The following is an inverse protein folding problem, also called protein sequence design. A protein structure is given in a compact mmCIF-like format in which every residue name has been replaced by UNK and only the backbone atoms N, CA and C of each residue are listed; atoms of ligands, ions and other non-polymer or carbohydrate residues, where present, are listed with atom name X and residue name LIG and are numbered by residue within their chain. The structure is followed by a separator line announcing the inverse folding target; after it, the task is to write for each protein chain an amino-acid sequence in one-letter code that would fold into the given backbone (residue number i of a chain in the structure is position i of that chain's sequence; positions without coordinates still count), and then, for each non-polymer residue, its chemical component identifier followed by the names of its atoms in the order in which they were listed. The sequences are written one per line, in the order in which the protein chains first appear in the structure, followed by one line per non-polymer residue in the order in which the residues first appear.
data_IF_034429565268
#
_entry.id   IF_034429565268
#
_cell.length_a   1.000
_cell.length_b   1.000
_cell.length_c   1.000
_cell.angle_alpha   90.00
_cell.angle_beta   90.00
_cell.angle_gamma   90.00
#
_symmetry.space_group_name_H-M   'P 1'
#
loop_
_entity.id
_entity.type
_entity.pdbx_description
1 polymer ?
#
# COMPACT_ATOMS: atom_id res chain seq x y z
N UNK A 1 -9.80 -31.69 -28.07
CA UNK A 1 -8.32 -31.64 -26.77
C UNK A 1 -7.45 -31.23 -27.58
N UNK A 2 -6.40 -30.31 -26.99
CA UNK A 2 -5.48 -29.67 -27.88
C UNK A 2 -4.07 -30.50 -27.51
N UNK A 3 -3.10 -30.77 -28.55
CA UNK A 3 -2.16 -31.75 -28.43
C UNK A 3 -1.12 -30.88 -27.57
N UNK A 4 -0.78 -30.86 -26.50
CA UNK A 4 0.64 -30.39 -25.91
C UNK A 4 1.65 -31.23 -26.84
N UNK A 5 2.65 -29.90 -26.92
CA UNK A 5 3.72 -30.54 -27.47
C UNK A 5 4.67 -30.58 -27.16
N UNK A 6 4.82 -31.91 -26.27
CA UNK A 6 5.91 -32.45 -25.53
C UNK A 6 7.73 -31.94 -25.67
N UNK A 7 7.65 -32.09 -26.94
CA UNK A 7 9.00 -31.60 -27.63
C UNK A 7 9.60 -30.59 -27.28
N UNK A 8 8.30 -29.27 -27.29
CA UNK A 8 8.57 -27.95 -26.95
C UNK A 8 8.60 -27.31 -25.49
N UNK A 9 8.48 -28.62 -24.95
CA UNK A 9 8.20 -27.96 -23.04
C UNK A 9 9.69 -29.34 -22.82
N UNK A 10 10.25 -29.68 -23.51
CA UNK A 10 11.61 -29.98 -23.08
C UNK A 10 12.40 -29.20 -23.51
N UNK A 11 12.53 -28.97 -24.27
CA UNK A 11 13.70 -27.99 -25.48
C UNK A 11 13.23 -27.02 -24.33
N UNK A 12 12.22 -25.90 -23.95
CA UNK A 12 12.43 -24.59 -22.73
C UNK A 12 12.88 -25.43 -21.58
N UNK A 13 12.64 -26.69 -20.68
CA UNK A 13 13.08 -27.14 -19.94
C UNK A 13 14.89 -27.54 -20.05
N UNK A 14 15.61 -28.27 -20.95
CA UNK A 14 16.68 -27.95 -21.18
C UNK A 14 17.25 -26.78 -21.41
N UNK A 15 16.91 -25.65 -21.58
CA UNK A 15 17.50 -24.39 -22.10
C UNK A 15 17.31 -24.17 -21.04
N UNK A 16 16.45 -23.86 -19.90
CA UNK A 16 16.17 -23.18 -18.48
C UNK A 16 17.47 -24.01 -17.54
N UNK A 17 17.24 -25.19 -17.52
CA UNK A 17 18.55 -26.04 -16.83
C UNK A 17 19.96 -25.44 -17.18
N UNK A 18 20.64 -25.34 -18.89
CA UNK A 18 21.65 -24.61 -19.01
C UNK A 18 21.55 -23.56 -18.49
N UNK A 19 20.58 -22.65 -18.90
CA UNK A 19 20.98 -21.14 -18.51
C UNK A 19 21.23 -20.81 -16.69
N UNK A 20 20.34 -21.73 -16.36
CA UNK A 20 20.75 -22.04 -14.16
C UNK A 20 22.69 -22.51 -14.27
N UNK A 21 22.79 -23.42 -14.87
CA UNK A 21 24.31 -24.54 -14.71
C UNK A 21 25.17 -22.90 -15.08
N UNK A 22 25.16 -22.17 -16.58
CA UNK A 22 25.82 -21.12 -16.96
C UNK A 22 26.26 -19.75 -15.87
N UNK A 23 24.92 -19.52 -15.94
CA UNK A 23 24.81 -18.46 -14.42
C UNK A 23 25.68 -18.84 -13.13
N UNK A 24 25.54 -20.48 -12.67
CA UNK A 24 26.39 -20.88 -11.55
C UNK A 24 27.58 -20.87 -11.89
N UNK A 25 28.04 -21.22 -12.64
CA UNK A 25 29.26 -21.41 -12.88
C UNK A 25 30.25 -19.92 -13.29
N UNK A 26 29.20 -19.03 -13.77
CA UNK A 26 29.73 -17.45 -13.59
C UNK A 26 30.14 -16.99 -12.76
N UNK A 27 28.82 -17.03 -11.65
CA UNK A 27 29.08 -17.09 -9.90
C UNK A 27 30.47 -17.77 -9.12
N UNK A 28 30.72 -18.67 -9.74
CA UNK A 28 31.93 -19.19 -9.20
C UNK A 28 32.79 -18.94 -9.76
N UNK A 29 32.97 -18.40 -10.87
CA UNK A 29 34.18 -18.02 -11.22
C UNK A 29 34.59 -16.47 -10.76
N UNK A 30 33.80 -15.55 -11.00
CA UNK A 30 33.41 -14.56 -10.05
C UNK A 30 34.22 -14.73 -8.64
N UNK A 31 33.60 -15.40 -8.31
CA UNK A 31 34.06 -15.22 -6.84
C UNK A 31 35.60 -16.26 -7.10
N UNK A 32 35.68 -16.77 -7.36
CA UNK A 32 37.34 -17.52 -7.68
C UNK A 32 38.15 -16.53 -8.07
N UNK A 33 37.48 -15.28 -9.10
CA UNK A 33 38.25 -14.26 -9.34
C UNK A 33 39.03 -12.93 -8.73
N UNK A 34 38.20 -13.30 -6.98
CA UNK A 34 38.48 -12.05 -6.59
C UNK A 34 37.75 -10.60 -6.58
N UNK A 35 37.16 -10.54 -8.23
CA UNK A 35 36.28 -9.73 -8.27
C UNK A 35 35.32 -9.16 -7.31
N UNK A 36 35.41 -8.50 -6.92
CA UNK A 36 33.78 -7.66 -5.87
C UNK A 36 32.52 -8.52 -6.97
N UNK A 37 31.46 -9.19 -6.03
CA UNK A 37 30.38 -9.79 -7.04
C UNK A 37 29.76 -8.05 -7.81
N UNK A 38 28.95 -8.04 -9.14
CA UNK A 38 28.36 -6.95 -9.11
C UNK A 38 27.21 -6.56 -8.17
N UNK A 39 27.36 -4.99 -8.19
CA UNK A 39 26.05 -4.71 -7.38
C UNK A 39 25.43 -5.26 -7.13
N UNK A 40 24.71 -6.30 -6.17
CA UNK A 40 22.94 -7.19 -6.44
C UNK A 40 22.04 -5.52 -6.60
N UNK A 41 22.00 -5.73 -7.73
CA UNK A 41 20.45 -5.00 -8.43
C UNK A 41 19.68 -5.32 -7.37
N UNK A 42 19.70 -4.57 -6.03
CA UNK A 42 18.49 -4.70 -5.30
C UNK A 42 17.25 -4.47 -5.56
N UNK A 43 16.47 -5.19 -6.28
CA UNK A 43 15.24 -4.48 -6.62
C UNK A 43 14.78 -5.93 -6.75
N UNK A 44 14.47 -6.34 -5.25
CA UNK A 44 13.61 -7.30 -5.10
C UNK A 44 12.20 -6.43 -5.52
N UNK A 45 11.34 -6.89 -6.55
CA UNK A 45 10.05 -6.21 -6.27
C UNK A 45 9.22 -6.15 -5.69
N UNK A 46 9.09 -6.84 -4.38
CA UNK A 46 8.61 -7.10 -3.49
C UNK A 46 8.92 -5.58 -2.50
N UNK A 47 10.26 -5.13 -2.33
CA UNK A 47 10.76 -4.19 -1.34
C UNK A 47 9.87 -2.88 -2.09
N UNK A 48 10.06 -2.88 -3.56
CA UNK A 48 9.53 -1.49 -3.78
C UNK A 48 7.96 -1.98 -3.77
N UNK A 49 7.16 -2.58 -3.80
CA UNK A 49 6.05 -2.22 -3.75
C UNK A 49 5.54 -2.17 -2.21
N UNK A 50 6.24 -2.44 -1.52
CA UNK A 50 5.62 -2.40 -0.14
C UNK A 50 6.33 -0.93 0.33
N UNK A 51 7.15 -0.08 -0.33
CA UNK A 51 7.87 1.09 -0.18
C UNK A 51 6.47 2.27 -0.87
N UNK A 52 5.96 1.30 -2.20
CA UNK A 52 5.05 2.19 -2.43
C UNK A 52 3.48 2.13 -1.58
N UNK A 53 3.27 1.57 -0.99
CA UNK A 53 2.40 0.99 -0.15
C UNK A 53 2.31 2.12 0.72
N UNK A 54 3.42 2.04 1.79
CA UNK A 54 3.68 3.07 3.00
C UNK A 54 3.41 4.62 2.33
N UNK A 55 4.05 5.01 1.09
CA UNK A 55 3.74 6.21 1.01
C UNK A 55 2.02 6.64 0.65
N UNK A 56 1.71 5.46 0.05
CA UNK A 56 -0.02 5.52 -0.64
C UNK A 56 -0.91 5.37 0.93
N UNK A 57 -0.37 4.99 1.58
CA UNK A 57 -1.41 4.49 2.85
C UNK A 57 -1.18 6.21 3.67
N UNK A 58 0.14 6.44 3.84
CA UNK A 58 0.74 7.74 4.31
C UNK A 58 -0.04 9.50 3.39
N UNK A 59 -0.20 9.30 2.63
CA UNK A 59 -0.89 10.05 1.65
C UNK A 59 -2.56 10.22 2.22
N UNK A 60 -2.58 9.13 1.60
CA UNK A 60 -4.65 8.80 2.33
C UNK A 60 -4.54 9.26 3.49
N UNK A 61 -3.66 9.03 4.91
CA UNK A 61 -3.53 9.73 6.39
C UNK A 61 -3.46 11.08 6.38
N UNK A 62 -2.99 11.90 6.02
CA UNK A 62 -2.44 13.14 5.82
C UNK A 62 -3.68 13.81 4.98
N UNK A 63 -4.43 13.40 3.80
CA UNK A 63 -5.64 13.55 3.38
C UNK A 63 -6.80 13.91 4.31
N UNK A 64 -7.15 12.51 4.98
CA UNK A 64 -8.19 12.64 5.70
C UNK A 64 -8.18 13.89 6.80
N UNK A 65 -6.74 13.83 7.50
CA UNK A 65 -6.46 14.47 8.62
C UNK A 65 -6.57 16.00 8.11
N UNK A 66 -6.36 16.61 6.90
CA UNK A 66 -5.90 18.23 6.46
C UNK A 66 -7.95 18.21 6.52
N UNK A 67 -8.41 16.83 6.01
CA UNK A 67 -10.00 17.47 5.67
C UNK A 67 -10.65 17.82 6.95
N UNK A 68 -10.22 17.63 8.65
CA UNK A 68 -10.64 17.67 9.31
C UNK A 68 -10.18 18.64 10.50
N UNK A 69 -8.87 18.89 9.99
CA UNK A 69 -8.67 20.15 10.85
C UNK A 69 -6.86 20.54 10.08
N UNK A 70 -6.88 21.85 9.34
CA UNK A 70 -6.18 22.56 8.62
C UNK A 70 -4.90 22.83 9.37
N UNK A 71 -4.48 22.74 10.60
CA UNK A 71 -3.62 22.63 11.40
C UNK A 71 -2.30 21.53 12.10
N UNK A 72 -3.22 20.21 10.70
CA UNK A 72 -2.99 19.00 11.53
C UNK A 72 -1.26 18.92 11.59
N UNK A 73 -0.36 19.60 10.86
CA UNK A 73 1.02 19.51 10.85
C UNK A 73 1.74 20.34 11.85
N UNK A 74 0.91 21.22 12.75
CA UNK A 74 1.45 22.18 13.69
C UNK A 74 1.26 20.83 14.98
N UNK A 75 0.21 20.14 14.98
CA UNK A 75 -0.10 19.01 16.15
C UNK A 75 0.99 17.73 15.75
N UNK A 76 1.12 17.12 14.59
CA UNK A 76 2.06 16.42 14.01
C UNK A 76 3.34 16.64 14.15
N UNK A 77 3.47 17.58 14.62
CA UNK A 77 5.08 19.13 14.84
C UNK A 77 6.23 18.34 13.79
N UNK A 78 5.66 17.91 12.33
CA UNK A 78 6.13 17.75 11.15
C UNK A 78 5.76 19.25 9.94
N UNK A 79 6.84 19.38 9.83
CA UNK A 79 6.95 20.29 8.14
C UNK A 79 6.28 20.31 7.19
N UNK A 80 5.93 20.64 6.40
CA UNK A 80 4.71 20.39 5.66
C UNK A 80 5.79 19.77 4.35
N UNK A 81 6.87 20.48 4.17
CA UNK A 81 8.15 20.38 3.19
C UNK A 81 8.76 18.80 3.35
N UNK A 82 8.72 18.07 4.83
CA UNK A 82 9.04 17.06 4.91
C UNK A 82 7.78 15.77 4.38
N UNK A 83 6.93 16.02 4.59
CA UNK A 83 5.72 15.14 3.93
C UNK A 83 6.21 15.29 2.31
N UNK A 84 5.82 16.39 2.00
CA UNK A 84 6.08 16.42 0.18
C UNK A 84 7.24 15.48 -0.19
N UNK A 85 8.58 15.70 0.23
CA UNK A 85 9.54 14.97 0.21
C UNK A 85 9.54 13.69 -0.18
N UNK A 86 8.62 13.46 0.59
CA UNK A 86 8.22 11.61 0.88
C UNK A 86 6.95 11.42 -0.44
N UNK A 87 6.40 12.15 -0.95
CA UNK A 87 5.42 12.04 -1.72
C UNK A 87 6.20 12.38 -3.14
N UNK A 88 6.46 13.15 -3.41
CA UNK A 88 7.47 14.02 -4.68
C UNK A 88 8.48 13.11 -4.95
N UNK A 89 9.07 12.63 -4.45
CA UNK A 89 10.46 11.79 -4.65
C UNK A 89 10.78 10.50 -3.83
N UNK A 90 10.07 9.83 -3.74
CA UNK A 90 10.02 8.33 -3.24
C UNK A 90 11.79 7.54 -3.21
N UNK A 91 12.19 7.78 -4.83
CA UNK A 91 13.10 6.64 -5.53
C UNK A 91 14.33 7.81 -4.64
N UNK A 92 14.36 9.17 -4.32
CA UNK A 92 16.01 9.55 -3.57
C UNK A 92 15.58 9.36 -2.16
N UNK A 93 14.97 8.97 -1.36
CA UNK A 93 15.11 8.26 -0.33
C UNK A 93 15.76 7.31 0.83
N UNK A 94 16.49 8.09 1.35
CA UNK A 94 17.47 7.01 2.22
C UNK A 94 16.76 6.04 3.35
N UNK A 95 17.32 5.02 3.44
CA UNK A 95 16.98 3.84 4.78
C UNK A 95 16.59 4.97 5.80
N UNK A 96 17.17 6.00 5.76
CA UNK A 96 16.60 6.52 7.23
C UNK A 96 15.34 7.52 7.01
N UNK A 97 15.12 7.83 6.05
CA UNK A 97 14.02 8.85 5.54
C UNK A 97 12.51 7.77 5.80
N UNK A 98 12.69 6.15 5.10
CA UNK A 98 12.04 5.48 5.42
C UNK A 98 11.48 4.51 6.64
N UNK A 99 12.70 4.84 7.77
CA UNK A 99 12.20 4.50 8.82
C UNK A 99 11.19 5.72 9.25
N UNK A 100 11.24 7.03 9.54
CA UNK A 100 10.85 8.30 9.63
C UNK A 100 9.42 8.09 8.88
N UNK A 101 9.26 7.91 7.82
CA UNK A 101 8.13 7.76 6.97
C UNK A 101 7.03 6.91 7.99
N UNK A 102 7.54 5.89 8.64
CA UNK A 102 6.76 4.66 8.79
C UNK A 102 6.22 4.84 10.38
N UNK A 103 7.42 5.86 11.24
CA UNK A 103 7.22 6.31 12.49
C UNK A 103 6.14 7.50 12.38
N UNK A 104 6.18 7.77 11.08
CA UNK A 104 5.00 9.01 10.41
C UNK A 104 3.73 8.41 10.49
N UNK A 105 3.84 7.65 9.72
CA UNK A 105 2.70 6.72 9.60
C UNK A 105 1.96 6.45 10.80
N UNK A 106 2.66 5.71 11.70
CA UNK A 106 1.30 5.06 13.14
C UNK A 106 1.29 6.19 13.72
N UNK A 107 2.13 7.76 13.80
CA UNK A 107 1.74 8.67 14.71
C UNK A 107 0.17 9.51 13.31
N UNK A 108 0.34 9.32 12.70
CA UNK A 108 -0.64 9.94 11.57
C UNK A 108 -2.42 8.73 11.83
N UNK A 109 -2.16 7.33 12.13
CA UNK A 109 -2.96 6.61 12.22
C UNK A 109 -3.61 6.68 13.62
N UNK A 110 -2.87 6.88 14.76
CA UNK A 110 -3.35 7.22 16.71
C UNK A 110 -3.77 8.57 16.20
N UNK A 111 -3.32 9.45 15.59
CA UNK A 111 -4.04 10.93 15.71
C UNK A 111 -5.46 10.58 14.60
N UNK A 112 -5.87 10.03 13.67
CA UNK A 112 -6.27 9.49 12.64
C UNK A 112 -7.51 8.77 13.67
N UNK A 113 -7.40 7.69 14.69
CA UNK A 113 -8.10 7.40 15.12
C UNK A 113 -8.56 7.75 16.80
N UNK A 114 -7.95 8.69 17.05
CA UNK A 114 -8.53 9.77 18.23
C UNK A 114 -9.59 10.58 17.45
N UNK A 115 -9.02 11.49 16.51
CA UNK A 115 -10.41 12.40 15.54
C UNK A 115 -11.37 11.70 15.01
N UNK A 116 -11.21 10.35 14.69
CA UNK A 116 -12.21 9.45 14.23
C UNK A 116 -12.56 8.31 15.31
N UNK A 117 -13.02 8.68 16.08
CA UNK A 117 -13.27 7.22 16.87
C UNK A 117 -14.10 6.65 15.74
N UNK A 118 -14.26 5.12 15.21
CA UNK A 118 -14.52 4.34 14.45
C UNK A 118 -16.10 4.86 15.29
N UNK A 119 -17.21 5.43 14.72
CA UNK A 119 -18.72 5.14 15.04
C UNK A 119 -18.48 4.23 14.48
N UNK A 120 -18.53 2.48 14.95
CA UNK A 120 -18.82 1.28 14.33
C UNK A 120 -20.14 1.25 13.49
N UNK A 121 -19.67 1.09 12.36
CA UNK A 121 -20.77 1.24 10.96
C UNK A 121 -22.40 0.38 11.70
N UNK A 122 -22.45 -0.42 12.93
CA UNK A 122 -23.66 -0.54 14.03
C UNK A 122 -23.87 0.88 13.83
N UNK A 123 -23.79 1.75 14.67
CA UNK A 123 -24.65 3.29 15.03
C UNK A 123 -25.04 3.50 13.50
N UNK A 124 -24.43 3.65 12.44
CA UNK A 124 -24.93 4.60 11.44
C UNK A 124 -25.83 3.82 10.53
N UNK A 125 -25.90 2.42 10.80
CA UNK A 125 -27.00 1.54 10.04
C UNK A 125 -27.63 1.35 11.70
N UNK A 126 -27.81 1.62 12.42
CA UNK A 126 -28.80 2.06 13.48
C UNK A 126 -29.48 3.38 13.34
N UNK A 127 -28.23 4.10 12.92
CA UNK A 127 -29.16 5.82 12.93
C UNK A 127 -29.58 5.59 11.38
N UNK A 128 -29.63 4.80 10.27
CA UNK A 128 -29.98 4.50 9.15
C UNK A 128 -31.67 4.17 9.46
N UNK A 129 -31.70 2.64 10.33
CA UNK A 129 -32.71 1.52 10.21
C UNK A 129 -33.87 2.63 11.47
N UNK A 130 -33.65 3.55 12.21
CA UNK A 130 -34.41 4.56 13.18
C UNK A 130 -35.12 5.66 12.40
N UNK A 131 -34.08 6.37 10.83
CA UNK A 131 -34.75 7.13 9.95
C UNK A 131 -35.74 6.48 9.17
N UNK A 132 -35.37 5.11 8.65
CA UNK A 132 -36.66 4.33 7.84
C UNK A 132 -37.66 4.04 8.63
N UNK A 133 -37.87 3.40 10.33
CA UNK A 133 -38.71 3.52 11.02
C UNK A 133 -39.71 4.80 11.28
N UNK A 134 -38.63 5.42 11.01
CA UNK A 134 -39.86 7.25 11.30
C UNK A 134 -40.40 7.49 10.10
N UNK A 135 -39.67 7.10 8.85
CA UNK A 135 -40.27 7.25 7.66
C UNK A 135 -41.57 7.06 7.48
N UNK A 136 -42.33 5.88 8.17
CA UNK A 136 -43.50 5.21 7.62
C UNK A 136 -44.61 5.94 7.89
N UNK A 137 -44.56 6.84 8.12
CA UNK A 137 -45.97 7.64 8.63
C UNK A 137 -45.89 9.06 8.07
N UNK A 138 -45.06 9.46 6.89
CA UNK A 138 -45.54 10.36 6.06
C UNK A 138 -46.78 10.57 5.16
N UNK A 139 -48.03 11.03 6.50
CA UNK A 139 -49.65 11.50 5.66
C UNK A 139 -49.19 12.22 4.44
N UNK A 140 -48.04 13.41 3.81
CA UNK A 140 -48.06 13.71 3.15
C UNK A 140 -47.58 13.41 1.88
N UNK A 141 -47.27 12.42 1.89
CA UNK A 141 -46.82 11.67 0.40
C UNK A 141 -47.42 10.41 0.15
N UNK A 142 -48.16 10.81 0.26
CA UNK A 142 -49.64 9.57 -0.36
C UNK A 142 -49.28 7.98 -0.48
N UNK A 143 -48.14 7.54 0.04
CA UNK A 143 -47.73 6.34 -0.29
C UNK A 143 -48.08 5.28 0.94
N UNK A 144 -49.51 4.87 0.39
CA UNK A 144 -50.13 3.25 1.15
C UNK A 144 -49.52 2.50 0.56
N UNK A 145 -48.68 1.45 1.40
CA UNK A 145 -48.46 0.38 1.11
C UNK A 145 -49.21 -0.60 0.60
N UNK A 146 -49.64 -1.04 -0.29
CA UNK A 146 -50.66 -2.18 -0.79
C UNK A 146 -50.33 -3.40 -0.17
N UNK A 147 -51.49 -3.84 0.54
CA UNK A 147 -51.38 -4.95 1.37
C UNK A 147 -51.18 -6.12 0.34
#
# INVERSE_FOLDING_TARGET
MGKTNFTKVEESLAQGLHKMEVERLLNEADKASGKPPPPKKETSPELAEEKKKLIKDLELNINRLKAKDSKIFEKLKVKRSTVQKFTENPQKLSEEDWKHAAILLKRTETLLKEMVPDKANDKLVEDEQTRHLNKRFNVNEKWLPLN
#
